data_IF_551097496387
#
_entry.id   IF_551097496387
#
_cell.length_a   1.000
_cell.length_b   1.000
_cell.length_c   1.000
_cell.angle_alpha   90.00
_cell.angle_beta   90.00
_cell.angle_gamma   90.00
#
_symmetry.space_group_name_H-M   'P 1'
#
loop_
_entity.id
_entity.type
_entity.pdbx_description
1 polymer ?
#
# COMPACT_ATOMS: atom_id res chain seq x y z
N UNK A 1 -52.65 9.05 10.61
CA UNK A 1 -51.39 8.80 11.50
C UNK A 1 -51.41 8.00 12.35
N UNK A 2 -51.79 6.54 12.08
CA UNK A 2 -52.28 5.53 12.71
C UNK A 2 -51.96 3.98 11.80
N UNK A 3 -51.04 4.04 11.11
CA UNK A 3 -50.44 2.93 9.79
C UNK A 3 -49.35 2.43 9.86
N UNK A 4 -48.04 3.17 10.32
CA UNK A 4 -46.78 2.93 10.50
C UNK A 4 -46.03 1.87 11.75
N UNK A 5 -46.74 1.53 12.30
CA UNK A 5 -46.03 0.54 13.69
C UNK A 5 -46.19 -0.62 13.73
N UNK A 6 -45.87 -1.68 12.64
CA UNK A 6 -46.58 -2.65 12.24
C UNK A 6 -45.36 -3.47 11.90
N UNK A 7 -44.25 -3.31 11.54
CA UNK A 7 -43.48 -3.86 10.50
C UNK A 7 -42.40 -4.37 11.29
N UNK A 8 -41.75 -4.21 12.82
CA UNK A 8 -40.52 -4.65 13.42
C UNK A 8 -40.95 -5.25 14.39
N UNK A 9 -41.69 -6.46 14.14
CA UNK A 9 -41.21 -7.66 15.02
C UNK A 9 -41.60 -8.96 14.79
N UNK A 10 -40.35 -9.38 13.80
CA UNK A 10 -39.99 -10.92 13.23
C UNK A 10 -39.40 -11.06 12.40
N UNK A 11 -37.39 -10.81 13.19
CA UNK A 11 -36.20 -11.35 13.17
C UNK A 11 -35.56 -12.07 13.95
N UNK A 12 -35.73 -13.48 14.33
CA UNK A 12 -35.57 -14.18 15.59
C UNK A 12 -33.78 -13.93 15.71
N UNK A 13 -33.74 -13.87 17.18
CA UNK A 13 -32.74 -14.11 17.80
C UNK A 13 -32.26 -15.79 17.50
N UNK A 14 -31.01 -15.69 16.49
CA UNK A 14 -30.36 -16.80 16.54
C UNK A 14 -29.56 -16.85 18.05
N UNK A 15 -29.72 -17.61 18.26
CA UNK A 15 -28.84 -18.44 20.01
C UNK A 15 -27.34 -18.31 19.58
N UNK A 16 -27.09 -17.82 20.64
CA UNK A 16 -25.36 -17.53 20.72
C UNK A 16 -24.85 -18.47 21.84
N UNK A 17 -25.54 -19.93 20.89
CA UNK A 17 -25.18 -21.45 21.47
C UNK A 17 -24.11 -22.12 20.38
N UNK A 18 -24.07 -21.31 18.89
CA UNK A 18 -23.54 -21.79 17.83
C UNK A 18 -22.19 -21.47 17.47
N UNK A 19 -21.38 -20.39 18.29
CA UNK A 19 -19.83 -19.92 18.14
C UNK A 19 -19.33 -20.61 18.96
N UNK A 20 -19.65 -21.07 19.99
CA UNK A 20 -18.77 -21.99 21.05
C UNK A 20 -18.33 -23.21 20.34
N UNK A 21 -18.67 -23.65 19.67
CA UNK A 21 -18.55 -25.22 19.01
C UNK A 21 -17.76 -25.36 18.62
N UNK A 22 -17.08 -24.40 17.57
CA UNK A 22 -16.17 -24.25 16.72
C UNK A 22 -14.70 -23.69 17.27
N UNK A 23 -14.73 -23.87 17.99
CA UNK A 23 -13.06 -22.93 19.16
C UNK A 23 -12.91 -24.35 19.30
N UNK A 24 -13.33 -25.33 19.87
CA UNK A 24 -13.05 -26.76 20.39
C UNK A 24 -12.30 -27.93 19.97
N UNK A 25 -12.53 -27.71 18.45
CA UNK A 25 -11.87 -28.75 17.71
C UNK A 25 -10.23 -28.82 16.74
N UNK A 26 -9.57 -27.44 16.91
CA UNK A 26 -8.15 -27.33 16.59
C UNK A 26 -7.14 -27.24 17.66
N UNK A 27 -7.57 -28.81 18.85
CA UNK A 27 -6.66 -29.51 19.59
C UNK A 27 -5.01 -30.14 18.89
N UNK A 28 -4.22 -28.89 18.18
CA UNK A 28 -2.51 -28.80 18.29
C UNK A 28 -2.53 -27.65 18.17
N UNK A 29 -2.07 -27.09 18.94
CA UNK A 29 -1.04 -26.18 19.62
C UNK A 29 -1.39 -25.63 21.10
N UNK A 30 -1.25 -26.87 22.06
CA UNK A 30 -1.70 -26.92 23.49
C UNK A 30 -0.18 -26.40 24.23
N UNK A 31 1.02 -26.22 23.48
CA UNK A 31 2.01 -25.61 23.96
C UNK A 31 2.48 -24.48 24.17
N UNK A 32 1.60 -23.40 22.98
CA UNK A 32 1.60 -22.15 22.85
C UNK A 32 1.38 -21.33 24.13
N UNK A 33 -0.02 -21.94 24.49
CA UNK A 33 -0.48 -21.18 25.42
C UNK A 33 -0.60 -21.31 27.18
N UNK A 34 0.31 -22.94 27.39
CA UNK A 34 0.56 -23.08 28.63
C UNK A 34 1.45 -21.94 29.99
N UNK A 35 2.07 -21.03 28.76
CA UNK A 35 2.92 -20.42 29.77
C UNK A 35 2.03 -18.76 30.79
N UNK A 36 0.89 -18.79 29.32
CA UNK A 36 -0.32 -17.51 29.82
C UNK A 36 -1.30 -17.85 31.35
N UNK A 37 -0.89 -19.57 31.73
CA UNK A 37 -1.79 -20.38 32.66
C UNK A 37 -0.80 -20.01 34.46
N UNK A 38 0.53 -19.61 34.73
CA UNK A 38 1.53 -19.99 35.39
C UNK A 38 2.17 -18.82 35.99
N UNK A 39 0.91 -17.62 36.02
CA UNK A 39 1.38 -16.53 36.79
C UNK A 39 2.62 -15.72 36.81
N UNK A 40 3.63 -15.98 35.62
CA UNK A 40 4.74 -15.40 35.60
C UNK A 40 4.73 -13.69 35.10
N UNK A 41 4.69 -13.04 35.62
CA UNK A 41 4.75 -11.45 35.67
C UNK A 41 5.12 -11.52 34.22
N UNK A 42 3.94 -9.86 33.93
CA UNK A 42 4.27 -9.82 32.72
C UNK A 42 5.26 -8.72 32.30
N UNK A 43 6.13 -9.84 31.74
CA UNK A 43 7.51 -9.01 31.33
C UNK A 43 8.72 -9.76 31.42
N UNK A 44 8.27 -11.65 31.39
CA UNK A 44 9.79 -12.50 31.09
C UNK A 44 9.36 -12.96 29.79
N UNK A 45 10.37 -12.88 28.97
CA UNK A 45 10.61 -13.22 27.52
C UNK A 45 11.80 -14.60 28.04
N UNK A 46 11.61 -15.48 27.24
CA UNK A 46 12.78 -16.45 26.80
C UNK A 46 14.02 -15.68 26.03
N UNK A 47 15.36 -15.82 26.16
CA UNK A 47 16.16 -15.70 25.22
C UNK A 47 16.65 -16.66 24.25
N UNK A 48 18.04 -16.55 23.23
CA UNK A 48 18.03 -17.39 22.28
C UNK A 48 18.49 -18.29 23.10
N UNK A 49 18.60 -18.57 24.49
CA UNK A 49 19.83 -19.70 24.90
C UNK A 49 18.61 -20.56 25.84
N UNK A 50 17.38 -19.94 25.99
CA UNK A 50 16.53 -20.20 26.74
C UNK A 50 16.44 -19.99 28.20
N UNK A 51 17.29 -19.03 28.35
CA UNK A 51 16.83 -18.03 29.57
C UNK A 51 15.91 -16.99 29.82
N UNK A 52 15.41 -17.08 31.36
CA UNK A 52 14.45 -15.37 31.20
C UNK A 52 14.84 -14.09 31.23
N UNK A 53 14.39 -12.80 30.75
CA UNK A 53 15.18 -12.03 29.97
C UNK A 53 13.94 -11.33 30.70
N UNK A 54 14.11 -9.93 31.94
CA UNK A 54 13.07 -9.25 32.16
C UNK A 54 13.15 -8.17 31.27
N UNK A 55 12.33 -7.91 30.66
CA UNK A 55 11.66 -6.63 29.79
C UNK A 55 12.81 -5.34 29.63
N UNK A 56 12.28 -5.45 31.28
CA UNK A 56 12.67 -4.19 31.85
C UNK A 56 14.50 -4.16 31.85
N UNK A 57 15.52 -5.03 31.87
CA UNK A 57 16.68 -5.53 32.02
C UNK A 57 17.29 -5.10 30.25
N UNK A 58 16.52 -5.64 29.56
CA UNK A 58 16.89 -5.47 28.46
C UNK A 58 16.94 -3.59 27.59
N UNK A 59 15.57 -3.23 28.26
CA UNK A 59 15.13 -1.93 27.92
C UNK A 59 16.73 -0.97 28.78
N UNK A 60 17.11 -1.31 29.68
CA UNK A 60 18.34 -0.69 30.47
C UNK A 60 19.52 -1.11 30.10
N UNK A 61 19.80 -2.07 28.95
CA UNK A 61 21.06 -2.21 28.64
C UNK A 61 21.77 -2.25 26.73
N UNK A 62 22.75 -1.58 26.41
CA UNK A 62 22.95 -1.70 25.23
C UNK A 62 21.99 -0.48 24.31
N UNK A 63 21.60 -1.11 23.05
CA UNK A 63 21.06 -0.13 22.51
C UNK A 63 19.64 0.60 23.05
N UNK A 64 18.86 -0.65 23.52
CA UNK A 64 17.81 -0.19 24.06
C UNK A 64 17.93 1.36 25.45
N UNK A 65 19.11 0.99 26.55
CA UNK A 65 19.55 2.36 27.36
C UNK A 65 19.96 3.29 26.39
N UNK A 66 20.45 3.40 25.45
CA UNK A 66 20.74 4.35 24.87
C UNK A 66 20.14 5.33 24.16
N UNK A 67 18.74 4.30 23.14
CA UNK A 67 17.71 4.82 22.96
C UNK A 67 16.92 5.90 24.20
N UNK A 68 16.58 5.39 24.71
CA UNK A 68 16.22 6.09 26.06
C UNK A 68 16.68 7.13 27.05
N UNK A 69 18.11 7.29 27.05
CA UNK A 69 19.03 8.35 27.46
C UNK A 69 19.96 9.19 26.52
N UNK A 70 19.99 8.67 25.59
CA UNK A 70 20.64 8.85 24.36
C UNK A 70 19.37 10.22 23.50
N UNK A 71 20.38 11.49 22.51
CA UNK A 71 20.01 11.77 21.76
C UNK A 71 19.10 11.46 20.57
N UNK A 72 18.37 11.82 19.69
CA UNK A 72 17.34 10.95 19.00
C UNK A 72 18.35 11.76 17.08
N UNK A 73 19.32 12.57 17.70
CA UNK A 73 19.71 13.01 16.69
C UNK A 73 21.64 12.63 16.38
N UNK A 74 21.70 12.16 17.69
CA UNK A 74 23.32 11.36 17.88
C UNK A 74 23.16 10.01 16.53
N UNK A 75 24.05 10.70 15.27
CA UNK A 75 24.14 9.51 13.79
C UNK A 75 24.62 8.01 14.58
N UNK A 76 25.55 8.27 15.37
CA UNK A 76 26.39 7.14 16.12
C UNK A 76 25.38 6.13 16.72
N UNK A 77 24.21 6.45 17.49
CA UNK A 77 23.05 5.91 18.27
C UNK A 77 22.29 5.77 17.19
N UNK A 78 21.98 6.14 15.90
CA UNK A 78 21.08 6.19 14.74
C UNK A 78 21.45 5.05 13.84
N UNK A 79 22.90 4.91 13.51
CA UNK A 79 23.26 4.11 12.98
C UNK A 79 23.13 2.38 13.54
N UNK A 80 23.50 2.05 15.35
CA UNK A 80 23.08 1.06 15.44
C UNK A 80 21.63 0.52 15.50
N UNK A 81 20.67 1.42 14.90
CA UNK A 81 19.47 0.53 14.74
C UNK A 81 19.23 -0.24 13.41
N UNK A 82 20.09 0.58 12.09
CA UNK A 82 20.12 -0.36 11.27
C UNK A 82 20.69 -2.09 11.20
N UNK A 83 21.40 -2.02 12.91
CA UNK A 83 21.40 -3.72 12.62
C UNK A 83 19.94 -4.37 13.36
N UNK A 84 18.99 -4.09 13.34
CA UNK A 84 18.41 -4.33 14.13
C UNK A 84 16.59 -5.01 13.14
N UNK A 85 16.53 -6.04 12.44
CA UNK A 85 15.83 -6.75 11.31
C UNK A 85 14.26 -6.14 11.70
N UNK A 86 13.83 -5.58 10.63
CA UNK A 86 12.86 -4.78 10.16
C UNK A 86 11.67 -6.05 9.83
N UNK A 87 10.66 -6.25 10.39
CA UNK A 87 9.53 -7.32 10.09
C UNK A 87 8.65 -6.81 9.13
N UNK A 88 8.29 -8.57 7.68
CA UNK A 88 7.63 -7.67 7.11
C UNK A 88 6.40 -8.21 7.34
N UNK A 89 5.19 -7.21 7.66
CA UNK A 89 3.79 -7.53 8.08
C UNK A 89 3.13 -8.30 7.44
N UNK A 90 3.26 -8.07 6.08
CA UNK A 90 2.58 -8.82 4.78
C UNK A 90 3.18 -9.33 3.60
N UNK A 91 3.98 -10.02 4.07
CA UNK A 91 5.24 -10.72 2.49
C UNK A 91 4.57 -11.55 1.74
N UNK A 92 3.17 -11.67 1.71
CA UNK A 92 2.62 -12.76 0.97
C UNK A 92 1.51 -11.29 0.01
N UNK A 93 1.35 -9.90 0.07
CA UNK A 93 0.46 -9.28 0.03
C UNK A 93 1.13 -8.95 -1.36
N UNK A 94 0.44 -8.49 -2.53
CA UNK A 94 0.96 -7.66 -3.43
C UNK A 94 0.25 -6.50 -3.52
N UNK A 95 0.66 -5.12 -3.67
CA UNK A 95 0.53 -3.95 -4.04
C UNK A 95 0.06 -3.25 -5.60
N UNK A 96 -1.02 -3.34 -5.87
CA UNK A 96 -1.30 -2.70 -7.16
C UNK A 96 -1.94 -1.32 -7.56
N UNK A 97 -1.81 -0.50 -7.80
CA UNK A 97 -1.95 0.53 -7.99
C UNK A 97 -2.14 1.41 -9.69
N UNK A 98 -3.33 1.44 -9.51
CA UNK A 98 -4.44 1.74 -10.70
C UNK A 98 -4.00 2.93 -11.23
N UNK A 99 -3.60 3.37 -12.25
CA UNK A 99 -3.75 5.07 -12.82
C UNK A 99 -4.43 5.42 -12.83
N UNK A 100 -5.10 6.63 -12.40
CA UNK A 100 -6.64 7.79 -12.11
C UNK A 100 -6.39 8.47 -14.24
N UNK A 101 -5.88 8.95 -14.09
CA UNK A 101 -5.61 9.07 -15.60
C UNK A 101 -5.57 8.02 -17.07
N UNK A 102 -4.50 7.10 -16.51
CA UNK A 102 -4.25 6.16 -17.76
C UNK A 102 -5.27 5.09 -17.63
N UNK A 103 -5.83 4.82 -17.02
CA UNK A 103 -7.04 3.77 -16.28
C UNK A 103 -8.50 4.35 -15.66
N UNK A 104 -8.84 4.83 -15.03
CA UNK A 104 -9.85 5.18 -14.55
C UNK A 104 -10.37 6.54 -15.39
N UNK A 105 -9.73 7.06 -16.21
CA UNK A 105 -10.93 8.44 -16.50
C UNK A 105 -10.69 7.77 -18.33
N UNK A 106 -10.36 6.73 -18.71
CA UNK A 106 -10.61 5.63 -19.53
C UNK A 106 -12.13 4.69 -19.68
N UNK A 107 -12.24 4.95 -18.35
CA UNK A 107 -14.28 4.48 -18.36
C UNK A 107 -13.84 2.58 -18.49
N UNK A 108 -15.30 2.61 -18.90
CA UNK A 108 -15.86 1.04 -19.25
C UNK A 108 -14.40 0.20 -19.75
N UNK A 109 -14.13 0.20 -20.91
CA UNK A 109 -12.95 -0.32 -21.84
C UNK A 109 -11.67 -0.67 -20.93
N UNK A 110 -11.42 0.37 -19.96
CA UNK A 110 -10.18 -0.39 -19.74
C UNK A 110 -10.40 -0.61 -18.60
N UNK A 111 -11.11 -0.09 -17.82
CA UNK A 111 -11.24 -0.57 -15.77
C UNK A 111 -12.13 -2.01 -15.91
N UNK A 112 -13.21 -2.17 -16.97
CA UNK A 112 -13.71 -3.42 -16.86
C UNK A 112 -12.54 -4.99 -17.22
N UNK A 113 -11.66 -5.22 -18.27
CA UNK A 113 -11.20 -5.94 -18.67
C UNK A 113 -9.73 -6.38 -17.00
N UNK A 114 -9.43 -5.49 -16.58
CA UNK A 114 -8.57 -5.11 -15.50
C UNK A 114 -9.39 -5.50 -14.40
N UNK A 115 -10.83 -5.31 -14.16
CA UNK A 115 -11.78 -5.64 -12.83
C UNK A 115 -12.07 -7.66 -13.01
N UNK A 116 -11.99 -7.92 -14.19
CA UNK A 116 -12.16 -9.00 -14.37
C UNK A 116 -10.84 -10.06 -13.94
N UNK A 117 -9.29 -9.46 -14.68
CA UNK A 117 -8.09 -10.19 -14.50
C UNK A 117 -8.21 -9.91 -12.90
N UNK A 118 -8.42 -8.75 -12.64
CA UNK A 118 -7.86 -8.98 -10.99
C UNK A 118 -8.77 -10.23 -9.87
N UNK A 119 -10.05 -10.14 -10.10
CA UNK A 119 -11.07 -10.92 -9.40
C UNK A 119 -10.46 -12.23 -9.93
N UNK A 120 -10.08 -12.86 -11.04
CA UNK A 120 -9.87 -13.80 -11.76
C UNK A 120 -8.18 -14.52 -10.91
N UNK A 121 -7.65 -13.44 -10.52
CA UNK A 121 -6.32 -13.90 -9.66
C UNK A 121 -6.38 -13.79 -8.49
N UNK A 122 -7.69 -13.26 -7.65
CA UNK A 122 -7.68 -13.42 -6.14
C UNK A 122 -7.68 -15.02 -5.51
N UNK A 123 -7.83 -15.94 -6.56
CA UNK A 123 -7.38 -17.29 -5.50
C UNK A 123 -6.20 -17.04 -5.17
N UNK A 124 -5.23 -17.09 -6.29
CA UNK A 124 -3.88 -17.32 -6.03
C UNK A 124 -3.16 -16.27 -5.12
N UNK A 125 -3.60 -14.93 -5.06
CA UNK A 125 -3.17 -13.80 -4.50
C UNK A 125 -3.76 -13.17 -3.87
N UNK A 126 -3.11 -12.40 -2.48
CA UNK A 126 -3.96 -11.08 -1.55
C UNK A 126 -3.20 -10.13 -2.56
N UNK A 127 -4.33 -9.11 -2.90
CA UNK A 127 -4.10 -8.02 -3.33
C UNK A 127 -4.84 -6.73 -2.82
N UNK A 128 -4.11 -5.36 -2.24
CA UNK A 128 -3.82 -4.27 -2.25
C UNK A 128 -4.24 -3.67 -3.29
N UNK A 129 -5.55 -2.86 -3.44
CA UNK A 129 -6.36 -1.77 -5.01
C UNK A 129 -5.09 -0.51 -4.02
N UNK A 130 -4.87 -0.05 -4.91
CA UNK A 130 -4.70 1.56 -4.48
C UNK A 130 -4.91 2.16 -6.24
N UNK A 131 -5.67 3.53 -5.99
CA UNK A 131 -5.94 4.37 -7.05
C UNK A 131 -5.40 5.44 -7.11
N UNK A 132 -5.20 5.52 -8.58
CA UNK A 132 -4.53 7.38 -8.78
C UNK A 132 -5.80 8.25 -8.90
N UNK A 133 -5.41 9.28 -9.08
CA UNK A 133 -6.49 10.79 -8.77
C UNK A 133 -6.80 11.03 -10.18
N UNK A 134 -5.58 11.31 -11.22
CA UNK A 134 -6.57 11.42 -12.86
C UNK A 134 -6.06 12.77 -13.17
N UNK A 135 -6.87 13.11 -14.09
CA UNK A 135 -7.02 14.50 -14.59
C UNK A 135 -8.03 15.19 -14.15
N UNK A 136 -8.54 14.89 -12.81
CA UNK A 136 -9.41 15.85 -11.96
C UNK A 136 -9.09 16.04 -11.16
N UNK A 137 -7.85 15.82 -10.58
CA UNK A 137 -6.78 16.22 -9.89
C UNK A 137 -6.37 17.33 -10.46
N UNK A 138 -5.86 17.27 -11.39
CA UNK A 138 -5.23 18.07 -12.22
C UNK A 138 -6.05 19.24 -12.30
N UNK A 139 -7.04 18.92 -12.67
CA UNK A 139 -8.05 20.57 -12.54
C UNK A 139 -8.32 20.86 -11.19
N UNK A 140 -8.79 20.10 -10.29
CA UNK A 140 -8.29 21.03 -8.92
C UNK A 140 -7.27 21.43 -8.49
N UNK A 141 -6.14 20.85 -8.81
CA UNK A 141 -5.14 21.41 -8.83
C UNK A 141 -4.81 23.24 -9.22
N UNK A 142 -5.09 23.22 -10.75
CA UNK A 142 -5.25 24.59 -11.27
C UNK A 142 -6.37 25.88 -10.59
N UNK A 143 -7.85 25.18 -10.30
CA UNK A 143 -8.18 25.94 -9.45
C UNK A 143 -7.78 26.56 -8.28
N UNK A 144 -7.05 25.50 -7.18
CA UNK A 144 -6.69 25.54 -6.44
C UNK A 144 -5.58 26.92 -6.09
N UNK A 145 -4.59 26.46 -6.99
CA UNK A 145 -3.06 27.29 -7.46
C UNK A 145 -3.93 28.60 -8.20
N UNK A 146 -5.09 28.85 -8.52
CA UNK A 146 -5.64 30.33 -8.88
C UNK A 146 -5.57 30.70 -7.54
N UNK A 147 -6.92 30.17 -6.95
CA UNK A 147 -7.22 30.41 -5.56
C UNK A 147 -5.94 30.40 -4.61
N UNK A 148 -5.01 30.77 -4.77
CA UNK A 148 -3.65 30.41 -3.86
C UNK A 148 -3.90 29.98 -2.77
N UNK A 149 -3.92 28.74 -2.93
CA UNK A 149 -3.85 27.81 -2.15
C UNK A 149 -3.04 27.17 -1.78
N UNK A 150 -2.48 27.31 -0.65
CA UNK A 150 -0.72 26.14 -0.13
C UNK A 150 -0.65 25.11 -0.63
N UNK A 151 0.44 24.39 -0.70
CA UNK A 151 1.14 22.70 -1.13
C UNK A 151 -0.30 21.59 -0.28
N UNK A 152 0.21 21.95 0.75
CA UNK A 152 -0.71 21.03 1.34
C UNK A 152 -2.21 20.97 1.11
N UNK A 153 -2.91 21.77 0.85
CA UNK A 153 -4.12 22.14 0.84
C UNK A 153 -4.16 21.53 -1.04
N UNK A 154 -3.72 21.60 -1.86
CA UNK A 154 -3.81 20.76 -2.73
C UNK A 154 -3.38 19.10 -2.80
N UNK A 155 -2.54 19.32 -1.83
CA UNK A 155 -2.83 17.68 -1.71
C UNK A 155 -3.64 17.01 -0.74
N UNK A 156 -4.69 17.33 -0.26
CA UNK A 156 -5.85 17.47 0.21
C UNK A 156 -6.56 16.98 -0.62
N UNK A 157 -6.36 18.47 -1.89
CA UNK A 157 -7.79 18.30 -3.26
C UNK A 157 -7.23 16.98 -4.08
N UNK A 158 -6.46 16.48 -3.95
CA UNK A 158 -5.82 15.12 -5.17
C UNK A 158 -6.15 13.92 -4.00
N UNK A 159 -6.05 14.13 -2.79
CA UNK A 159 -6.54 12.88 -1.96
C UNK A 159 -7.71 12.54 -2.14
N UNK A 160 -8.94 13.67 -2.58
CA UNK A 160 -10.02 13.42 -2.17
C UNK A 160 -10.38 12.67 -4.24
N UNK A 161 -9.98 12.99 -4.94
CA UNK A 161 -10.44 12.72 -6.14
C UNK A 161 -9.63 11.27 -6.13
N UNK A 162 -8.75 11.22 -5.55
CA UNK A 162 -8.15 9.46 -5.91
C UNK A 162 -9.10 8.66 -4.85
N UNK A 163 -9.83 8.80 -4.03
CA UNK A 163 -10.52 8.33 -2.92
C UNK A 163 -12.03 7.85 -3.68
N UNK A 164 -12.64 9.60 -4.64
CA UNK A 164 -13.32 9.27 -5.53
C UNK A 164 -13.30 8.15 -6.56
N UNK A 165 -12.09 8.02 -6.88
CA UNK A 165 -11.56 7.09 -8.06
C UNK A 165 -11.82 5.76 -7.33
N UNK A 166 -11.21 5.25 -6.11
CA UNK A 166 -11.26 4.07 -5.29
C UNK A 166 -12.72 3.61 -5.15
N UNK A 167 -13.45 4.94 -4.59
CA UNK A 167 -15.49 4.35 -4.41
C UNK A 167 -15.79 4.05 -5.33
N UNK A 168 -15.42 4.33 -6.85
CA UNK A 168 -16.10 3.93 -8.09
C UNK A 168 -15.54 2.42 -8.10
N UNK A 169 -14.18 2.33 -7.92
CA UNK A 169 -14.02 0.94 -8.35
C UNK A 169 -14.36 -0.15 -6.97
N UNK A 170 -14.58 0.42 -5.78
CA UNK A 170 -14.94 -0.41 -4.67
C UNK A 170 -16.76 -0.80 -5.27
N UNK A 171 -17.23 0.10 -5.88
CA UNK A 171 -18.61 -0.51 -6.44
C UNK A 171 -18.74 -1.19 -7.05
N UNK A 172 -17.74 -1.46 -8.45
CA UNK A 172 -17.73 -2.94 -9.40
C UNK A 172 -17.43 -3.66 -8.68
N UNK A 173 -16.62 -3.59 -7.50
CA UNK A 173 -15.76 -4.66 -6.63
C UNK A 173 -16.68 -5.13 -5.72
N UNK A 174 -18.15 -4.37 -5.47
CA UNK A 174 -18.72 -4.89 -4.42
C UNK A 174 -19.08 -6.26 -4.34
N UNK A 175 -19.99 -6.57 -5.37
CA UNK A 175 -20.56 -8.04 -5.59
C UNK A 175 -19.44 -9.42 -5.57
N UNK A 176 -17.82 -8.66 -5.56
CA UNK A 176 -17.26 -10.17 -4.96
C UNK A 176 -16.78 -9.85 -3.56
N UNK A 177 -17.39 -9.27 -2.40
CA UNK A 177 -17.26 -9.14 -1.21
C UNK A 177 -15.52 -8.25 -1.13
N UNK A 178 -15.11 -7.61 -1.57
CA UNK A 178 -14.01 -7.00 -2.15
C UNK A 178 -14.37 -5.36 -0.95
N UNK A 179 -14.08 -5.48 0.09
CA UNK A 179 -14.55 -4.19 0.97
C UNK A 179 -13.15 -2.96 0.58
N UNK A 180 -13.85 -1.05 0.63
CA UNK A 180 -13.34 -0.29 1.07
C UNK A 180 -13.34 0.09 1.86
N UNK A 181 -11.33 0.02 1.96
CA UNK A 181 -10.91 0.36 3.58
C UNK A 181 -9.93 2.25 3.98
N UNK A 182 -9.92 2.94 4.63
CA UNK A 182 -9.37 3.70 4.54
C UNK A 182 -8.35 3.78 5.08
N UNK A 183 -7.13 4.54 5.48
CA UNK A 183 -5.85 4.18 5.71
C UNK A 183 -6.10 3.72 7.50
N UNK A 184 -6.97 4.71 8.37
CA UNK A 184 -7.34 4.20 9.74
C UNK A 184 -7.43 3.04 9.96
N UNK A 185 -8.11 2.19 9.19
CA UNK A 185 -8.27 0.69 9.05
C UNK A 185 -6.91 -0.22 9.01
N UNK A 186 -6.23 0.25 8.31
CA UNK A 186 -4.54 -0.49 7.65
C UNK A 186 -4.43 -1.52 8.76
N UNK A 187 -3.86 -1.04 10.06
CA UNK A 187 -4.15 -2.05 11.35
C UNK A 187 -5.01 -3.86 10.95
N UNK A 188 -5.99 -3.30 10.36
CA UNK A 188 -6.73 -4.66 9.66
C UNK A 188 -6.53 -5.25 8.84
N UNK A 189 -5.65 -4.79 8.18
CA UNK A 189 -4.95 -5.35 6.73
C UNK A 189 -4.87 -6.58 6.55
N UNK A 190 -4.12 -7.39 7.71
CA UNK A 190 -3.62 -8.68 7.73
C UNK A 190 -5.07 -9.47 7.66
N UNK A 191 -6.40 -8.91 8.51
CA UNK A 191 -7.74 -9.97 8.40
C UNK A 191 -8.28 -10.03 7.51
N UNK A 192 -8.44 -8.87 6.91
CA UNK A 192 -9.07 -8.84 5.32
C UNK A 192 -8.66 -9.01 4.19
N UNK A 193 -7.06 -9.29 4.21
CA UNK A 193 -6.61 -9.79 3.01
C UNK A 193 -6.73 -11.43 3.23
N UNK A 194 -7.06 -11.87 4.87
CA UNK A 194 -7.12 -13.44 5.00
C UNK A 194 -8.45 -14.05 4.67
N UNK A 195 -9.59 -12.84 4.76
CA UNK A 195 -11.12 -13.54 4.88
C UNK A 195 -11.28 -12.79 2.94
N UNK A 196 -11.34 -11.90 2.57
CA UNK A 196 -11.39 -11.13 1.62
C UNK A 196 -10.69 -11.75 -0.15
N UNK A 197 -9.15 -11.76 0.25
CA UNK A 197 -8.06 -11.88 -0.49
C UNK A 197 -7.77 -10.47 -1.43
N UNK A 198 -8.57 -9.74 -1.10
CA UNK A 198 -8.17 -8.09 -1.59
C UNK A 198 -9.29 -7.16 -0.64
N UNK A 199 -8.34 -5.57 -1.14
CA UNK A 199 -8.94 -4.89 -0.39
C UNK A 199 -8.87 -3.57 -1.70
N UNK A 200 -9.68 -2.75 -1.49
CA UNK A 200 -9.66 -0.76 -2.23
C UNK A 200 -9.08 -0.16 -1.21
N UNK A 201 -8.37 0.65 -1.67
CA UNK A 201 -7.96 1.83 -0.70
C UNK A 201 -7.78 3.27 -2.21
N UNK A 202 -7.16 4.19 -1.33
CA UNK A 202 -7.43 5.12 -2.19
C UNK A 202 -5.66 5.00 -2.63
N UNK A 203 -4.70 5.89 -3.73
CA UNK A 203 -3.75 6.57 -3.50
C UNK A 203 -3.71 7.66 -2.52
N UNK A 204 -3.05 7.54 -1.26
CA UNK A 204 -2.90 8.85 -0.61
C UNK A 204 -1.98 9.52 -0.44
N UNK A 205 -1.72 10.44 -0.79
CA UNK A 205 -0.58 11.13 -0.68
C UNK A 205 0.02 11.48 0.85
N UNK A 206 0.83 10.89 0.96
CA UNK A 206 1.68 10.52 2.21
C UNK A 206 1.55 11.53 3.08
N UNK A 207 1.53 12.72 3.18
CA UNK A 207 1.94 14.03 3.81
C UNK A 207 0.89 14.80 4.22
N UNK A 208 -0.71 14.93 3.09
CA UNK A 208 -1.40 15.01 3.44
C UNK A 208 -1.43 16.93 3.95
N UNK A 209 -1.78 17.59 4.80
CA UNK A 209 -1.41 19.05 5.04
C UNK A 209 -0.19 19.08 5.71
N UNK A 210 0.81 18.10 6.02
CA UNK A 210 1.82 18.21 6.27
C UNK A 210 3.07 18.05 5.00
N UNK A 211 2.52 18.10 3.87
CA UNK A 211 3.18 18.25 2.51
C UNK A 211 4.07 19.40 2.44
N UNK A 212 6.03 19.19 2.50
CA UNK A 212 6.45 20.40 2.50
C UNK A 212 6.07 21.00 0.76
N UNK A 213 6.72 22.08 0.73
CA UNK A 213 6.92 23.22 -0.39
C UNK A 213 7.43 22.31 -0.99
N UNK A 214 7.38 21.80 -2.63
CA UNK A 214 8.51 21.45 -3.60
C UNK A 214 9.62 22.74 -3.89
N UNK A 215 10.88 22.31 -4.25
CA UNK A 215 11.97 22.96 -4.54
C UNK A 215 11.29 24.09 -5.70
N UNK A 216 10.72 23.12 -6.85
CA UNK A 216 9.69 24.20 -7.96
C UNK A 216 8.30 23.85 -8.21
N UNK A 217 7.92 25.22 -8.54
CA UNK A 217 6.35 25.42 -7.96
C UNK A 217 5.72 24.87 -6.92
N UNK A 218 4.41 24.39 -7.13
CA UNK A 218 3.48 24.51 -5.65
C UNK A 218 2.51 23.35 -5.93
N UNK A 219 2.85 22.04 -6.72
CA UNK A 219 2.05 21.08 -7.06
C UNK A 219 3.16 19.89 -6.24
N UNK A 220 1.77 19.18 -5.03
CA UNK A 220 2.36 18.38 -4.57
C UNK A 220 3.53 17.18 -5.04
N UNK A 221 4.97 17.31 -4.38
CA UNK A 221 5.74 16.02 -5.34
C UNK A 221 5.36 14.45 -4.29
N UNK A 222 5.18 14.93 -3.58
CA UNK A 222 4.08 13.22 -3.17
C UNK A 222 2.65 13.18 -3.11
N UNK A 223 2.66 12.14 -4.19
CA UNK A 223 1.05 12.38 -4.35
C UNK A 223 0.60 10.33 -4.37
N UNK A 224 -0.23 9.96 -5.28
CA UNK A 224 -0.64 8.55 -4.84
C UNK A 224 0.49 7.60 -5.19
N UNK A 225 1.63 7.77 -6.43
CA UNK A 225 2.50 6.65 -6.74
C UNK A 225 3.24 6.53 -4.79
N UNK A 226 3.49 7.60 -4.60
CA UNK A 226 4.30 8.02 -3.33
C UNK A 226 3.64 7.03 -2.39
N UNK A 227 2.30 7.24 -1.91
CA UNK A 227 1.66 6.76 -1.15
C UNK A 227 1.06 5.41 -1.25
N UNK A 228 0.91 4.47 -2.42
CA UNK A 228 0.84 3.04 -2.63
C UNK A 228 2.27 2.67 -2.13
N UNK A 229 3.57 3.24 -2.86
CA UNK A 229 4.76 2.89 -2.45
C UNK A 229 5.25 2.40 -1.01
N UNK A 230 4.91 3.69 -0.08
CA UNK A 230 4.94 3.37 1.13
C UNK A 230 4.18 2.40 1.44
N UNK A 231 2.95 2.31 1.21
CA UNK A 231 2.07 0.60 2.38
C UNK A 231 2.91 -0.09 1.50
N UNK A 232 3.57 -0.51 -0.03
CA UNK A 232 4.15 -1.79 0.33
C UNK A 232 5.50 -1.78 0.72
N UNK A 233 6.19 -0.81 0.85
CA UNK A 233 7.67 -0.67 1.49
C UNK A 233 7.03 -0.87 3.49
N UNK A 234 6.17 -0.33 4.14
CA UNK A 234 5.38 -0.42 5.70
C UNK A 234 5.09 -1.62 5.69
N UNK A 235 4.24 -2.49 5.43
CA UNK A 235 4.00 -3.34 5.43
C UNK A 235 4.55 -4.96 4.34
N UNK A 236 5.84 -4.41 4.20
CA UNK A 236 6.66 -5.54 3.85
C UNK A 236 6.53 -6.43 2.41
N UNK A 237 5.41 -5.83 1.86
CA UNK A 237 4.32 -7.15 0.93
C UNK A 237 5.69 -7.02 -0.06
N UNK A 238 4.94 -8.04 -0.81
CA UNK A 238 5.51 -9.31 -2.08
C UNK A 238 5.65 -8.47 -3.11
N UNK A 239 5.46 -7.18 -3.54
CA UNK A 239 5.95 -6.76 -5.30
C UNK A 239 4.41 -5.70 -5.12
N UNK A 240 5.21 -4.40 -5.53
CA UNK A 240 4.38 -3.21 -5.52
C UNK A 240 4.51 -2.76 -7.62
N UNK A 241 3.32 -3.10 -7.89
CA UNK A 241 2.85 -3.19 -9.55
C UNK A 241 2.00 -1.84 -9.82
N UNK A 242 2.36 -0.85 -10.59
CA UNK A 242 1.50 -0.01 -10.94
C UNK A 242 1.41 -0.12 -12.47
N UNK A 243 0.11 -0.16 -12.76
CA UNK A 243 -0.88 -0.60 -13.84
C UNK A 243 -0.90 1.18 -14.40
N UNK A 244 -0.33 1.35 -15.78
CA UNK A 244 -0.46 2.46 -16.56
C UNK A 244 -0.64 1.71 -17.89
N UNK A 245 -1.22 2.84 -18.95
CA UNK A 245 -1.62 2.46 -20.33
C UNK A 245 -0.51 2.58 -21.31
N UNK A 246 0.84 2.45 -20.91
CA UNK A 246 2.11 2.27 -21.44
C UNK A 246 2.83 0.85 -21.12
N UNK A 247 3.13 0.05 -22.05
CA UNK A 247 4.59 -1.41 -21.75
C UNK A 247 5.54 -1.00 -20.45
N UNK A 248 5.27 0.30 -20.51
CA UNK A 248 6.97 0.51 -19.19
C UNK A 248 7.39 2.25 -19.56
N UNK A 249 8.65 2.00 -18.86
CA UNK A 249 9.48 3.15 -19.42
C UNK A 249 9.93 3.18 -20.70
N UNK A 250 10.30 4.37 -21.57
CA UNK A 250 11.26 4.58 -22.79
C UNK A 250 12.32 5.90 -22.65
N UNK A 251 12.71 5.82 -23.54
CA UNK A 251 14.07 6.79 -23.11
C UNK A 251 13.12 7.90 -23.72
N UNK A 252 11.78 8.04 -24.50
CA UNK A 252 11.23 9.51 -24.38
C UNK A 252 9.82 9.41 -24.76
N UNK A 253 8.82 9.87 -24.88
CA UNK A 253 7.63 9.55 -24.63
C UNK A 253 7.49 8.83 -26.22
N UNK A 254 6.75 7.67 -26.40
CA UNK A 254 6.71 7.02 -27.41
C UNK A 254 5.33 7.30 -28.59
N UNK A 255 4.81 8.34 -27.69
CA UNK A 255 3.68 8.95 -28.84
C UNK A 255 4.19 10.04 -29.36
N UNK A 256 4.98 10.90 -29.13
CA UNK A 256 5.82 11.62 -29.75
C UNK A 256 7.34 11.82 -30.64
N UNK A 257 7.87 10.48 -29.86
CA UNK A 257 9.09 10.06 -30.31
C UNK A 257 8.68 8.63 -30.76
N UNK A 258 8.87 8.62 -32.63
CA UNK A 258 8.96 7.39 -32.86
C UNK A 258 10.37 6.68 -32.79
N UNK A 259 11.55 7.18 -32.16
CA UNK A 259 13.06 6.63 -32.28
C UNK A 259 12.99 6.51 -30.45
N UNK A 260 12.13 6.58 -29.76
CA UNK A 260 11.52 6.42 -28.16
C UNK A 260 12.08 4.37 -28.25
N UNK A 261 12.90 3.97 -27.29
CA UNK A 261 13.27 2.59 -26.87
C UNK A 261 12.87 2.28 -25.58
N UNK A 262 11.94 1.41 -25.65
CA UNK A 262 11.78 0.69 -24.73
C UNK A 262 12.64 0.17 -23.18
N UNK A 263 12.60 0.17 -21.98
CA UNK A 263 13.17 0.06 -21.00
C UNK A 263 12.62 -1.02 -20.10
N UNK A 264 13.28 -2.41 -20.52
CA UNK A 264 12.51 -3.59 -19.84
C UNK A 264 13.38 -3.55 -17.81
N UNK A 265 14.15 -2.55 -17.71
CA UNK A 265 14.59 -2.97 -16.74
C UNK A 265 15.83 -1.67 -16.54
N UNK A 266 16.22 -1.27 -15.51
CA UNK A 266 16.80 0.00 -14.92
C UNK A 266 17.26 0.03 -13.51
N UNK A 267 17.73 0.33 -12.91
CA UNK A 267 18.25 1.49 -11.99
C UNK A 267 17.70 2.60 -11.59
N UNK A 268 17.58 2.61 -9.97
CA UNK A 268 17.28 4.09 -9.81
C UNK A 268 18.78 4.95 -10.03
N UNK A 269 19.61 4.67 -10.16
CA UNK A 269 20.83 5.41 -10.48
C UNK A 269 20.91 5.82 -12.09
N UNK A 270 20.59 4.63 -12.51
CA UNK A 270 21.01 4.54 -14.47
C UNK A 270 19.47 5.42 -14.74
N UNK A 271 18.21 5.87 -14.04
CA UNK A 271 17.39 6.27 -14.28
C UNK A 271 17.07 7.87 -14.17
N UNK A 272 18.00 8.12 -13.13
CA UNK A 272 18.44 9.85 -12.88
C UNK A 272 19.55 9.86 -13.58
N UNK A 273 20.42 9.07 -14.08
CA UNK A 273 21.31 9.58 -14.78
C UNK A 273 20.99 10.08 -16.37
N UNK A 274 19.77 9.21 -16.45
CA UNK A 274 19.41 9.40 -17.46
C UNK A 274 18.56 11.09 -18.04
N UNK A 275 18.05 11.39 -16.97
CA UNK A 275 17.63 12.74 -16.59
C UNK A 275 16.10 13.12 -17.84
N UNK A 276 15.64 12.02 -17.56
CA UNK A 276 14.14 11.71 -18.81
C UNK A 276 13.11 13.08 -18.06
N UNK A 277 12.28 13.74 -18.79
CA UNK A 277 11.56 14.71 -18.76
C UNK A 277 10.51 14.31 -17.61
N UNK A 278 9.57 12.62 -17.86
CA UNK A 278 8.80 11.82 -18.10
C UNK A 278 9.51 9.95 -17.24
N UNK A 279 9.19 10.52 -16.16
CA UNK A 279 9.44 8.74 -15.44
C UNK A 279 9.01 8.02 -14.72
N UNK A 280 7.13 7.90 -15.76
CA UNK A 280 6.23 6.87 -15.48
C UNK A 280 5.46 6.62 -14.08
N UNK A 281 6.51 7.17 -12.61
CA UNK A 281 6.62 7.05 -11.52
C UNK A 281 6.98 8.54 -11.14
N UNK A 282 6.39 9.15 -9.65
CA UNK A 282 6.84 10.12 -8.86
C UNK A 282 7.70 9.59 -8.89
N UNK A 283 9.07 11.08 -8.82
CA UNK A 283 10.28 10.70 -8.38
C UNK A 283 10.59 10.83 -7.04
N UNK A 284 10.19 11.20 -6.09
CA UNK A 284 9.75 10.70 -4.74
C UNK A 284 9.88 9.26 -4.44
N UNK A 285 9.39 8.76 -5.21
CA UNK A 285 9.08 7.34 -5.35
C UNK A 285 10.62 6.60 -4.91
N UNK A 286 11.41 7.21 -6.60
CA UNK A 286 12.30 6.66 -6.67
C UNK A 286 13.87 6.78 -5.75
N UNK A 287 13.52 7.77 -5.08
CA UNK A 287 14.43 8.47 -3.50
C UNK A 287 14.28 7.59 -2.50
N UNK A 288 12.65 7.73 -1.88
CA UNK A 288 12.52 6.35 -1.35
C UNK A 288 12.92 5.25 -1.46
N UNK A 289 13.11 4.64 -2.56
CA UNK A 289 13.53 3.29 -2.46
C UNK A 289 14.94 3.13 -2.62
N UNK A 290 15.60 4.27 -2.25
CA UNK A 290 17.18 4.08 -2.15
C UNK A 290 17.41 3.85 -0.54
N UNK A 291 16.49 3.94 0.12
CA UNK A 291 17.08 3.89 1.68
C UNK A 291 15.67 2.70 2.16
N UNK A 292 15.43 2.00 0.90
CA UNK A 292 13.85 1.32 1.68
C UNK A 292 14.53 -0.22 2.13
N UNK A 293 13.39 -0.83 3.33
CA UNK A 293 14.28 -1.45 3.68
C UNK A 293 13.33 -2.98 3.57
N UNK A 294 11.96 -3.09 2.80
CA UNK A 294 11.65 -4.06 2.04
C UNK A 294 11.71 -3.94 0.62
N UNK A 295 11.28 -3.05 0.01
CA UNK A 295 10.68 -3.34 -1.33
C UNK A 295 11.47 -1.78 -2.26
N UNK A 296 12.73 -2.74 -2.42
CA UNK A 296 13.88 -1.99 -3.31
C UNK A 296 14.02 -2.24 -4.64
N UNK A 297 12.29 -2.63 -5.26
CA UNK A 297 11.85 -2.63 -7.17
C UNK A 297 10.80 -2.74 -6.80
N UNK A 298 10.22 -2.00 -7.69
CA UNK A 298 8.53 -1.60 -8.96
C UNK A 298 8.60 -2.40 -9.94
N UNK A 299 7.15 -2.66 -9.86
CA UNK A 299 6.81 -3.30 -11.62
C UNK A 299 5.82 -1.99 -12.28
N UNK A 300 6.29 -1.68 -13.24
CA UNK A 300 5.07 -0.63 -14.21
C UNK A 300 4.75 -1.74 -15.70
N UNK A 301 3.34 -2.12 -15.63
CA UNK A 301 2.82 -2.48 -16.74
C UNK A 301 1.68 -1.75 -17.28
N UNK A 302 1.43 -2.43 -18.78
CA UNK A 302 0.43 -1.46 -20.20
C UNK A 302 -0.93 -2.61 -19.12
N UNK A 303 -1.51 -2.23 -18.54
CA UNK A 303 -2.75 -3.00 -18.07
C UNK A 303 -3.73 -3.09 -19.14
N UNK A 304 -4.23 -2.31 -20.18
CA UNK A 304 -4.80 -2.19 -21.21
C UNK A 304 -4.42 -3.66 -22.33
N UNK A 305 -3.30 -4.18 -22.10
CA UNK A 305 -2.95 -5.69 -22.33
C UNK A 305 -3.69 -6.74 -21.52
N UNK A 306 -4.30 -7.80 -21.81
CA UNK A 306 -4.76 -8.62 -21.24
C UNK A 306 -3.89 -9.44 -20.79
N UNK A 307 -3.53 -10.07 -19.45
CA UNK A 307 -2.93 -11.16 -18.75
C UNK A 307 -1.30 -10.40 -17.76
N UNK A 308 -1.46 -9.18 -18.88
CA UNK A 308 0.16 -8.42 -17.84
C UNK A 308 0.07 -8.37 -16.39
N UNK A 309 -0.88 -7.90 -15.76
CA UNK A 309 -1.58 -7.83 -14.61
C UNK A 309 -1.36 -10.06 -13.90
N UNK A 310 -1.83 -10.34 -14.41
CA UNK A 310 -1.13 -12.20 -14.12
C UNK A 310 0.01 -12.13 -14.07
N UNK A 311 0.69 -11.93 -15.03
CA UNK A 311 2.14 -12.02 -14.94
C UNK A 311 2.88 -11.20 -14.09
N UNK A 312 2.92 -10.19 -14.18
CA UNK A 312 3.15 -9.32 -12.95
C UNK A 312 2.86 -9.97 -11.45
N UNK A 313 2.29 -10.50 -11.45
CA UNK A 313 1.37 -10.78 -10.08
C UNK A 313 2.07 -12.31 -10.01
N UNK A 314 2.18 -13.15 -10.83
CA UNK A 314 3.25 -14.40 -10.66
C UNK A 314 4.76 -14.07 -10.93
N UNK A 315 5.26 -12.96 -10.72
CA UNK A 315 6.43 -12.57 -10.52
C UNK A 315 7.57 -12.70 -12.04
N UNK A 316 6.37 -12.44 -12.86
CA UNK A 316 7.26 -12.74 -14.63
C UNK A 316 7.93 -11.30 -14.97
N UNK A 317 8.95 -10.94 -15.95
CA UNK A 317 9.35 -10.16 -16.41
C UNK A 317 8.43 -9.71 -17.38
N UNK A 318 7.45 -8.63 -16.98
CA UNK A 318 6.48 -8.12 -17.91
C UNK A 318 6.52 -6.35 -18.16
N UNK A 319 6.80 -5.48 -18.93
CA UNK A 319 6.23 -3.80 -18.51
C UNK A 319 8.40 -3.90 -17.74
N UNK A 320 8.09 -3.07 -17.46
CA UNK A 320 10.07 -2.18 -17.02
C UNK A 320 10.10 -2.60 -15.16
N UNK A 321 11.24 -2.74 -15.14
CA UNK A 321 11.60 -3.07 -13.36
C UNK A 321 11.98 -2.26 -13.11
N UNK A 322 11.65 -1.31 -11.98
CA UNK A 322 12.91 -0.05 -11.39
C UNK A 322 13.43 -1.08 -10.20
N UNK A 323 14.76 -0.93 -9.92
CA UNK A 323 15.32 -1.46 -8.56
C UNK A 323 16.49 -0.44 -8.24
N UNK A 324 16.63 -0.38 -6.89
CA UNK A 324 17.80 0.12 -5.84
C UNK A 324 18.34 -0.38 -5.67
#
# INVERSE_FOLDING_TARGET
MAEIAGVWRRSGFLEAGALTRRVNENRHDAEGWAWMRTGRGAGDWPDRNGGIVHVQDQILTGLGAALVQGSLTDEALLVQTEAQPVLPILPDANVVKIGGQSFIDRGRAAVFPLIEELIANLVDHKIIISTGAGTRARHAYSVGLDLGMPTGVLSILGTYVSMQNARMLHYLLAKHGIPFIEPVQFPQLPLYLEERRAVVSFGMPPYLYWQQNPAIGRIPPNRTDTGAYLVSEVFGARSMIYVKDEDGLYTADPKKDPGAKFIPSISVEELEALDLDDVVVERSVLDMMKDAQHRRSIQVINGLVPGNLTRALNGEPVGTFISA
#
